data_IF_126513536712
#
_entry.id   IF_126513536712
#
_cell.length_a   1.000
_cell.length_b   1.000
_cell.length_c   1.000
_cell.angle_alpha   90.00
_cell.angle_beta   90.00
_cell.angle_gamma   90.00
#
_symmetry.space_group_name_H-M   'P 1'
#
loop_
_entity.id
_entity.type
_entity.pdbx_description
1 polymer ?
#
# COMPACT_ATOMS: atom_id res chain seq x y z
N UNK A 1 3.73 -11.01 -19.40
CA UNK A 1 3.02 -11.19 -17.88
C UNK A 1 2.27 -10.39 -17.61
N UNK A 2 1.73 -10.31 -17.25
CA UNK A 2 0.46 -9.45 -16.67
C UNK A 2 -0.04 -8.80 -15.21
N UNK A 3 0.52 -7.93 -15.12
CA UNK A 3 0.45 -7.16 -13.82
C UNK A 3 -0.58 -7.00 -12.43
N UNK A 4 -0.33 -8.15 -11.65
CA UNK A 4 -0.82 -8.29 -10.48
C UNK A 4 -1.66 -7.01 -10.08
N UNK A 5 -3.02 -7.00 -9.78
CA UNK A 5 -3.91 -5.92 -9.80
C UNK A 5 -4.89 -6.16 -8.70
N UNK A 6 -5.62 -7.22 -8.51
CA UNK A 6 -6.72 -7.77 -8.70
C UNK A 6 -6.66 -9.07 -6.68
N UNK A 7 -7.28 -8.44 -5.84
CA UNK A 7 -7.07 -9.89 -4.79
C UNK A 7 -8.55 -9.92 -4.36
N UNK A 8 -9.13 -11.13 -4.55
CA UNK A 8 -9.77 -12.01 -3.83
C UNK A 8 -10.02 -11.86 -2.51
N UNK A 9 -11.17 -11.00 -1.39
CA UNK A 9 -10.72 -11.26 -0.22
C UNK A 9 -11.42 -12.45 0.41
N UNK A 10 -12.48 -13.10 -0.37
CA UNK A 10 -12.98 -14.58 0.07
C UNK A 10 -12.31 -15.74 -0.36
N UNK A 11 -11.49 -15.73 -1.07
CA UNK A 11 -10.31 -16.83 -1.31
C UNK A 11 -8.79 -16.54 -0.40
N UNK A 12 -8.09 -18.04 -0.14
CA UNK A 12 -7.34 -17.77 0.41
C UNK A 12 -5.30 -17.94 -0.10
N UNK A 13 -6.17 -17.04 -1.41
CA UNK A 13 -4.81 -17.45 -2.76
C UNK A 13 -4.12 -16.06 -2.03
N UNK A 14 -2.71 -16.87 -1.74
CA UNK A 14 -1.36 -15.45 -1.09
C UNK A 14 -1.20 -14.94 -2.70
N UNK A 15 -1.71 -14.08 -3.48
CA UNK A 15 -1.37 -12.91 -4.42
C UNK A 15 -2.41 -12.27 -4.88
N UNK A 16 -1.81 -11.81 -5.97
CA UNK A 16 -2.67 -11.16 -6.88
C UNK A 16 -2.81 -11.20 -8.39
N UNK A 17 -4.21 -11.47 -8.40
CA UNK A 17 -4.61 -11.67 -9.72
C UNK A 17 -4.52 -11.14 -10.24
N UNK A 18 -4.30 -11.60 -11.88
CA UNK A 18 -4.48 -10.43 -13.42
C UNK A 18 -6.10 -10.52 -13.60
N UNK A 19 -6.52 -9.19 -14.27
CA UNK A 19 -8.17 -9.47 -14.55
C UNK A 19 -8.60 -10.52 -14.87
N UNK A 20 -7.84 -11.19 -15.70
CA UNK A 20 -7.94 -11.95 -16.71
C UNK A 20 -8.70 -13.56 -15.71
N UNK A 21 -7.16 -13.50 -15.24
CA UNK A 21 -6.87 -14.49 -14.05
C UNK A 21 -8.00 -14.58 -12.79
N UNK A 22 -8.67 -13.30 -12.32
CA UNK A 22 -9.65 -13.46 -11.52
C UNK A 22 -11.06 -13.70 -11.95
N UNK A 23 -11.28 -13.18 -13.31
CA UNK A 23 -12.50 -13.75 -13.75
C UNK A 23 -12.84 -15.05 -14.07
N UNK A 24 -11.85 -15.67 -14.36
CA UNK A 24 -12.00 -16.93 -15.17
C UNK A 24 -11.69 -18.35 -13.28
N UNK A 25 -11.05 -17.38 -12.33
CA UNK A 25 -11.26 -18.17 -11.82
C UNK A 25 -12.77 -17.75 -10.71
N UNK A 26 -12.82 -17.04 -11.15
CA UNK A 26 -14.15 -16.61 -9.84
C UNK A 26 -15.56 -17.05 -10.69
N UNK A 27 -15.18 -17.47 -11.93
CA UNK A 27 -16.36 -17.51 -13.15
C UNK A 27 -17.43 -18.69 -12.17
N UNK A 28 -16.84 -19.93 -10.99
CA UNK A 28 -17.72 -20.79 -10.77
C UNK A 28 -17.55 -20.33 -9.10
N UNK A 29 -17.61 -18.94 -8.51
CA UNK A 29 -18.11 -18.81 -7.40
C UNK A 29 -18.30 -17.15 -7.73
N UNK A 30 -19.04 -16.52 -8.14
CA UNK A 30 -19.55 -15.35 -8.93
C UNK A 30 -19.43 -14.39 -7.47
N UNK A 31 -20.19 -14.61 -6.32
CA UNK A 31 -20.51 -13.44 -5.36
C UNK A 31 -19.02 -13.47 -4.55
N UNK A 32 -17.70 -13.52 -4.85
CA UNK A 32 -17.03 -13.59 -3.91
C UNK A 32 -16.27 -12.20 -4.03
N UNK A 33 -16.23 -10.89 -3.12
CA UNK A 33 -15.56 -10.01 -3.53
C UNK A 33 -14.02 -9.55 -3.59
N UNK A 34 -14.38 -9.56 -5.29
CA UNK A 34 -13.12 -8.73 -5.78
C UNK A 34 -12.09 -7.64 -5.24
N UNK A 35 -11.48 -7.37 -4.91
CA UNK A 35 -11.12 -5.64 -4.48
C UNK A 35 -9.49 -5.09 -5.37
N UNK A 36 -9.59 -3.99 -6.31
CA UNK A 36 -8.39 -3.97 -6.87
C UNK A 36 -7.63 -3.65 -5.85
N UNK A 37 -6.12 -3.72 -5.86
CA UNK A 37 -4.95 -3.32 -4.81
C UNK A 37 -4.49 -2.49 -6.04
N UNK A 38 -4.82 -0.78 -5.40
CA UNK A 38 -4.20 0.16 -5.81
C UNK A 38 -2.46 -0.13 -5.02
N UNK A 39 -1.70 0.18 -6.06
CA UNK A 39 -0.45 0.61 -4.59
C UNK A 39 -0.12 2.09 -4.69
N UNK A 40 -0.61 2.27 -3.61
CA UNK A 40 -0.61 3.66 -3.59
C UNK A 40 0.42 4.12 -2.76
N UNK A 41 1.64 3.16 -2.28
CA UNK A 41 2.53 3.26 -1.72
C UNK A 41 3.18 3.92 -2.77
N UNK A 42 3.62 2.70 -4.04
CA UNK A 42 4.12 3.54 -5.22
C UNK A 42 3.71 5.05 -5.88
N UNK A 43 1.86 5.45 -5.51
CA UNK A 43 1.97 6.58 -6.27
C UNK A 43 2.25 7.49 -5.55
N UNK A 44 2.52 7.57 -3.80
CA UNK A 44 2.48 8.17 -2.87
C UNK A 44 4.39 8.71 -3.32
N UNK A 45 5.15 7.33 -3.44
CA UNK A 45 6.81 8.04 -4.03
C UNK A 45 7.15 8.52 -4.96
N UNK A 46 5.97 8.48 -6.38
CA UNK A 46 6.55 9.29 -7.44
C UNK A 46 6.04 11.11 -7.12
N UNK A 47 5.27 11.15 -6.04
CA UNK A 47 4.77 12.64 -5.15
C UNK A 47 5.85 13.02 -4.32
N UNK A 48 6.95 12.64 -3.97
CA UNK A 48 7.81 12.67 -3.09
C UNK A 48 7.19 12.24 -1.45
N UNK A 49 6.21 11.63 -1.46
CA UNK A 49 5.56 11.24 -0.19
C UNK A 49 5.53 9.86 0.23
N UNK A 50 6.06 9.63 1.72
CA UNK A 50 6.28 9.09 2.14
C UNK A 50 5.24 8.68 2.99
N UNK A 51 4.70 6.99 2.96
CA UNK A 51 3.47 6.80 3.45
C UNK A 51 3.81 6.17 5.43
N UNK A 52 2.90 6.49 6.30
CA UNK A 52 2.95 6.30 7.18
C UNK A 52 2.60 4.60 7.54
N UNK A 53 2.21 4.50 6.70
CA UNK A 53 2.70 2.58 6.38
C UNK A 53 2.23 1.93 4.98
N UNK A 54 3.14 1.09 4.97
CA UNK A 54 3.30 0.50 4.35
C UNK A 54 2.56 -0.87 3.35
N UNK A 55 1.67 -1.32 4.44
CA UNK A 55 0.55 -2.08 4.43
C UNK A 55 -0.66 -1.26 3.91
N UNK A 56 -1.17 -0.12 4.76
CA UNK A 56 -2.36 0.47 4.42
C UNK A 56 -1.97 2.12 4.55
N UNK A 57 -1.20 2.42 3.29
CA UNK A 57 -1.22 4.00 3.36
C UNK A 57 -2.63 4.98 3.51
N UNK A 58 -2.88 4.99 4.95
CA UNK A 58 -4.17 5.79 4.96
C UNK A 58 -3.82 7.53 4.92
N UNK A 59 -2.42 7.82 5.53
CA UNK A 59 -1.69 8.67 5.59
C UNK A 59 -0.03 8.65 5.54
N UNK A 60 0.30 10.05 4.47
CA UNK A 60 1.84 10.28 4.30
C UNK A 60 2.28 11.40 5.04
N UNK A 61 3.81 11.66 4.62
CA UNK A 61 4.08 12.72 4.75
C UNK A 61 5.33 12.99 4.11
N UNK A 62 5.70 14.44 3.94
CA UNK A 62 7.15 14.84 3.38
C UNK A 62 8.29 14.65 3.64
N UNK A 63 9.47 14.40 2.97
CA UNK A 63 10.86 13.99 3.51
C UNK A 63 11.12 15.22 4.55
N UNK A 64 10.80 16.27 3.95
CA UNK A 64 11.20 17.67 5.17
C UNK A 64 10.62 17.94 6.52
N UNK A 65 9.28 17.02 6.13
CA UNK A 65 8.68 16.65 7.63
C UNK A 65 9.23 15.86 8.49
N UNK A 66 9.80 14.92 7.95
CA UNK A 66 10.64 13.37 8.19
C UNK A 66 11.77 14.26 8.55
N UNK A 67 12.51 14.69 8.17
CA UNK A 67 13.62 15.58 8.29
C UNK A 67 13.60 16.35 9.42
N UNK A 68 12.39 17.53 9.83
CA UNK A 68 12.30 18.03 10.84
C UNK A 68 12.14 17.53 11.88
N UNK A 69 11.50 16.23 12.38
CA UNK A 69 10.73 14.99 12.83
C UNK A 69 12.22 14.57 13.55
N UNK A 70 13.22 14.26 13.01
CA UNK A 70 14.72 13.49 13.47
C UNK A 70 15.19 14.51 13.81
N UNK A 71 15.36 15.52 13.42
CA UNK A 71 16.23 17.25 14.14
C UNK A 71 15.67 17.41 15.52
N UNK A 72 14.51 17.57 15.48
CA UNK A 72 13.45 17.80 16.76
C UNK A 72 13.97 16.32 17.92
N UNK A 73 13.98 15.56 17.86
CA UNK A 73 14.46 14.53 18.30
C UNK A 73 15.23 14.52 18.56
N UNK A 74 16.51 14.63 18.04
CA UNK A 74 18.11 15.10 18.34
C UNK A 74 18.26 15.95 18.91
N UNK A 75 17.46 16.94 19.13
CA UNK A 75 17.88 18.12 20.14
C UNK A 75 17.34 17.90 21.47
N UNK A 76 16.48 16.85 21.46
CA UNK A 76 16.12 16.25 22.90
C UNK A 76 16.96 16.43 24.45
N UNK A 77 18.20 16.35 24.10
CA UNK A 77 19.03 16.56 25.58
C UNK A 77 19.77 17.55 25.78
N UNK A 78 18.40 18.73 26.58
CA UNK A 78 19.29 19.32 27.26
C UNK A 78 19.73 19.03 28.26
N UNK A 79 21.51 18.91 28.39
CA UNK A 79 22.01 19.09 30.23
C UNK A 79 21.38 19.44 30.52
N UNK A 80 20.86 19.35 31.93
CA UNK A 80 20.49 20.53 32.78
C UNK A 80 21.48 19.48 33.65
#
# INVERSE_FOLDING_TARGET
MAEGSYKCTDCDHEGLWCQACLVRVHQWPPFHHARKWDNHTLQLFNRKLFPASLLRPRMAFTFRLLKLFHMLNHVGRPTL
#
